data_IF_596568970520
#
_entry.id   IF_596568970520
#
_cell.length_a   1.000
_cell.length_b   1.000
_cell.length_c   1.000
_cell.angle_alpha   90.00
_cell.angle_beta   90.00
_cell.angle_gamma   90.00
#
_symmetry.space_group_name_H-M   'P 1'
#
loop_
_entity.id
_entity.type
_entity.pdbx_description
1 polymer ?
#
# COMPACT_ATOMS: atom_id res chain seq x y z
N UNK A 1 12.26 -7.14 -5.85
CA UNK A 1 11.09 -7.46 -6.23
C UNK A 1 10.19 -8.30 -5.43
N UNK A 2 9.09 -8.20 -5.05
CA UNK A 2 8.34 -8.86 -3.96
C UNK A 2 8.57 -10.04 -4.32
N UNK A 3 8.16 -11.15 -3.13
CA UNK A 3 8.51 -12.65 -3.14
C UNK A 3 6.68 -12.68 -4.24
N UNK A 4 7.00 -13.51 -5.54
CA UNK A 4 5.60 -14.20 -6.14
C UNK A 4 4.75 -14.96 -5.01
N UNK A 5 3.56 -14.38 -5.11
CA UNK A 5 2.42 -15.28 -4.95
C UNK A 5 2.60 -16.93 -5.56
N UNK A 6 3.13 -18.15 -4.45
CA UNK A 6 2.60 -19.23 -5.15
C UNK A 6 1.66 -19.46 -6.23
N UNK A 7 1.81 -19.77 -7.67
CA UNK A 7 1.29 -19.93 -8.54
C UNK A 7 -0.08 -20.01 -8.66
N UNK A 8 -1.04 -20.89 -7.81
CA UNK A 8 -2.22 -20.80 -7.97
C UNK A 8 -2.62 -19.20 -7.86
N UNK A 9 -2.45 -18.78 -6.38
CA UNK A 9 -2.43 -17.50 -6.38
C UNK A 9 -2.64 -16.32 -7.08
N UNK A 10 -1.63 -16.68 -7.95
CA UNK A 10 -1.07 -14.94 -8.51
C UNK A 10 -1.95 -15.12 -9.55
N UNK A 11 -1.97 -16.34 -10.04
CA UNK A 11 -3.41 -16.36 -11.63
C UNK A 11 -4.94 -16.30 -10.89
N UNK A 12 -5.47 -16.52 -10.00
CA UNK A 12 -6.46 -16.06 -8.94
C UNK A 12 -6.75 -14.86 -8.72
N UNK A 13 -5.80 -13.96 -8.47
CA UNK A 13 -5.26 -12.82 -8.29
C UNK A 13 -5.40 -11.81 -9.90
N UNK A 14 -4.34 -12.50 -10.57
CA UNK A 14 -5.00 -11.56 -11.49
C UNK A 14 -6.27 -11.60 -12.45
N UNK A 15 -7.14 -12.93 -12.39
CA UNK A 15 -8.12 -13.18 -12.91
C UNK A 15 -9.28 -12.10 -11.95
N UNK A 16 -9.23 -12.01 -10.87
CA UNK A 16 -9.68 -11.54 -9.93
C UNK A 16 -9.86 -9.83 -10.10
N UNK A 17 -8.69 -9.23 -10.49
CA UNK A 17 -8.63 -8.10 -11.03
C UNK A 17 -8.97 -7.78 -12.00
N UNK A 18 -8.52 -8.59 -13.51
CA UNK A 18 -9.08 -8.59 -14.61
C UNK A 18 -10.57 -8.38 -14.84
N UNK A 19 -11.48 -8.70 -13.90
CA UNK A 19 -12.76 -8.77 -13.74
C UNK A 19 -13.06 -7.43 -13.96
N UNK A 20 -12.35 -6.72 -12.53
CA UNK A 20 -12.89 -5.21 -12.25
C UNK A 20 -12.55 -4.22 -13.30
N UNK A 21 -13.94 -3.07 -13.31
CA UNK A 21 -13.85 -2.14 -13.83
C UNK A 21 -12.60 -1.51 -14.19
N UNK A 22 -12.51 -1.09 -15.17
CA UNK A 22 -10.81 -0.30 -15.41
C UNK A 22 -10.65 0.77 -13.78
N UNK A 23 -11.76 1.78 -14.23
CA UNK A 23 -11.84 2.78 -13.20
C UNK A 23 -11.30 2.29 -12.12
N UNK A 24 -12.14 1.42 -11.69
CA UNK A 24 -11.85 0.49 -10.07
C UNK A 24 -9.95 0.23 -10.17
N UNK A 25 -9.71 -0.39 -10.84
CA UNK A 25 -8.23 -1.20 -11.33
C UNK A 25 -7.58 0.01 -11.14
N UNK A 26 -7.29 1.59 -11.71
CA UNK A 26 -6.81 2.80 -11.16
C UNK A 26 -6.57 2.75 -9.94
N UNK A 27 -7.94 3.21 -9.36
CA UNK A 27 -8.11 3.47 -7.88
C UNK A 27 -7.32 2.25 -7.10
N UNK A 28 -7.69 1.48 -7.12
CA UNK A 28 -7.22 0.20 -6.19
C UNK A 28 -5.42 0.32 -6.32
N UNK A 29 -4.91 0.43 -7.50
CA UNK A 29 -3.34 0.75 -8.06
C UNK A 29 -2.79 1.93 -7.91
N UNK A 30 -3.63 3.43 -7.35
CA UNK A 30 -3.53 4.16 -6.64
C UNK A 30 -3.25 4.20 -5.27
N UNK A 31 -4.10 3.65 -4.50
CA UNK A 31 -4.10 3.63 -2.97
C UNK A 31 -3.38 2.37 -3.00
N UNK A 32 -2.77 1.32 -3.72
CA UNK A 32 -1.75 0.60 -3.35
C UNK A 32 -0.62 1.26 -3.16
N UNK A 33 -0.60 1.77 -4.34
CA UNK A 33 0.89 3.05 -4.76
C UNK A 33 1.26 3.41 -3.46
N UNK A 34 0.20 4.62 -3.18
CA UNK A 34 0.28 5.29 -1.75
C UNK A 34 0.77 4.83 -0.30
N UNK A 35 0.24 4.08 -0.21
CA UNK A 35 0.27 2.57 0.88
C UNK A 35 1.59 2.11 0.96
N UNK A 36 2.35 2.03 -0.22
CA UNK A 36 3.89 1.04 -0.18
C UNK A 36 4.84 2.51 -0.04
N UNK A 37 4.32 3.89 -0.42
CA UNK A 37 5.48 4.84 -0.44
C UNK A 37 5.83 4.98 0.69
N UNK A 38 5.67 4.81 1.99
CA UNK A 38 6.06 5.52 3.44
C UNK A 38 7.07 4.53 3.74
N UNK A 39 6.74 3.10 3.70
CA UNK A 39 7.79 1.67 3.34
C UNK A 39 9.01 2.01 2.96
N UNK A 40 9.28 2.77 1.51
CA UNK A 40 10.31 2.57 0.73
C UNK A 40 10.92 4.21 1.48
N UNK A 41 10.40 5.46 2.11
CA UNK A 41 11.18 6.62 2.46
C UNK A 41 11.72 5.91 3.78
N UNK A 42 10.86 4.78 4.93
CA UNK A 42 11.81 4.49 6.18
C UNK A 42 12.75 3.12 5.55
N UNK A 43 12.58 2.54 4.46
CA UNK A 43 13.92 2.08 4.14
C UNK A 43 14.60 2.62 3.59
N UNK A 44 14.88 3.62 3.08
CA UNK A 44 15.86 4.72 3.03
C UNK A 44 16.52 5.64 4.12
N UNK A 45 15.78 5.93 4.73
CA UNK A 45 16.07 6.42 5.75
C UNK A 45 17.46 4.84 6.79
N UNK A 46 16.62 4.21 7.16
CA UNK A 46 17.35 3.34 7.66
C UNK A 46 18.84 2.63 7.06
N UNK A 47 18.58 2.73 5.52
CA UNK A 47 19.87 2.16 4.63
C UNK A 47 20.93 3.42 5.37
N UNK A 48 20.51 4.63 4.84
CA UNK A 48 21.58 5.96 5.41
C UNK A 48 22.83 5.34 6.34
N UNK A 49 22.17 4.29 7.51
CA UNK A 49 23.34 4.38 8.62
C UNK A 49 23.45 5.37 9.46
N UNK A 50 22.47 6.43 9.44
CA UNK A 50 22.89 7.62 10.38
C UNK A 50 21.74 7.71 11.26
N UNK A 51 21.44 8.49 12.79
CA UNK A 51 20.41 8.69 13.13
C UNK A 51 19.24 9.23 12.57
N UNK A 52 17.97 8.60 12.63
CA UNK A 52 17.07 9.43 12.29
C UNK A 52 16.59 10.77 13.37
N UNK A 53 16.38 11.79 12.87
CA UNK A 53 15.67 12.98 13.20
C UNK A 53 14.44 13.03 13.61
N UNK A 54 14.19 13.61 14.65
CA UNK A 54 12.79 13.78 14.94
C UNK A 54 11.68 14.58 13.98
N UNK A 55 12.41 15.55 13.19
CA UNK A 55 11.71 15.42 11.54
C UNK A 55 11.42 14.75 11.05
N UNK A 56 12.53 13.62 10.66
CA UNK A 56 12.03 12.53 9.84
C UNK A 56 11.63 11.14 10.40
N UNK A 57 11.35 11.20 12.00
CA UNK A 57 10.57 10.46 12.41
C UNK A 57 9.06 10.88 11.93
N UNK A 58 8.49 12.58 12.11
CA UNK A 58 7.32 12.90 11.65
C UNK A 58 6.92 12.51 10.81
N UNK A 59 7.93 12.96 9.56
CA UNK A 59 7.83 13.11 8.33
C UNK A 59 6.96 11.64 7.85
N UNK A 60 7.68 10.40 8.19
CA UNK A 60 7.10 8.75 8.75
C UNK A 60 6.33 8.66 8.85
N UNK A 61 5.89 8.85 10.38
CA UNK A 61 4.93 8.85 11.10
C UNK A 61 3.49 9.30 10.27
N UNK A 62 3.60 10.65 9.68
CA UNK A 62 2.80 11.45 8.75
C UNK A 62 2.22 10.43 7.73
N UNK A 63 3.37 10.27 7.04
CA UNK A 63 3.51 8.61 5.75
C UNK A 63 2.25 7.96 5.74
N UNK A 64 2.73 7.32 7.37
CA UNK A 64 2.41 5.62 7.40
C UNK A 64 1.15 5.91 8.09
N UNK A 65 0.16 7.17 8.66
CA UNK A 65 -0.74 7.58 8.48
C UNK A 65 -1.92 7.45 7.60
N UNK A 66 -1.40 7.92 6.55
CA UNK A 66 -2.00 8.35 5.27
C UNK A 66 -2.10 6.67 4.26
N UNK A 67 -1.03 6.13 4.42
CA UNK A 67 -1.08 4.42 3.98
C UNK A 67 -2.09 3.80 4.43
N UNK A 68 -2.34 3.79 5.92
CA UNK A 68 -3.26 3.33 7.27
C UNK A 68 -4.57 3.17 6.39
N UNK A 69 -5.17 4.68 5.84
CA UNK A 69 -6.49 5.42 5.33
C UNK A 69 -6.34 4.86 4.20
N UNK A 70 -5.49 4.84 3.10
CA UNK A 70 -5.71 4.15 1.70
C UNK A 70 -5.90 2.63 1.91
N UNK A 71 -5.10 1.95 2.73
CA UNK A 71 -5.60 0.37 3.42
C UNK A 71 -7.24 0.35 3.61
N UNK A 72 -7.02 1.40 4.51
CA UNK A 72 -9.02 1.51 4.95
C UNK A 72 -9.78 1.23 3.74
N UNK A 73 -9.40 2.50 2.79
CA UNK A 73 -10.29 2.55 1.68
C UNK A 73 -10.41 1.48 1.09
N UNK A 74 -9.16 0.53 0.38
CA UNK A 74 -9.36 -0.56 -0.07
C UNK A 74 -10.08 -1.59 0.66
N UNK A 75 -10.15 -1.80 1.62
CA UNK A 75 -11.26 -2.94 2.66
C UNK A 75 -12.62 -2.41 2.59
N UNK A 76 -12.69 -1.12 2.72
CA UNK A 76 -14.07 -0.49 3.04
C UNK A 76 -15.25 -1.02 1.96
N UNK A 77 -14.33 -0.52 0.95
CA UNK A 77 -14.64 -0.47 -0.81
C UNK A 77 -15.50 -2.28 -0.91
N UNK A 78 -14.87 -3.02 -0.10
CA UNK A 78 -15.33 -4.68 -0.23
C UNK A 78 -15.86 -4.91 0.50
N UNK A 79 -16.53 -4.13 2.06
CA UNK A 79 -17.16 -4.45 2.54
C UNK A 79 -17.93 -3.14 3.22
N UNK A 80 -19.21 -2.64 2.45
CA UNK A 80 -20.24 -1.52 3.34
C UNK A 80 -21.10 -1.95 4.44
N UNK A 81 -20.45 -3.33 5.33
CA UNK A 81 -21.26 -3.22 6.92
C UNK A 81 -20.16 -2.61 7.55
N UNK A 82 -19.14 -1.89 7.56
CA UNK A 82 -17.95 -1.44 8.63
C UNK A 82 -18.29 0.25 7.92
N UNK A 83 -19.25 0.48 8.67
CA UNK A 83 -19.40 2.12 9.00
C UNK A 83 -20.17 2.74 9.70
#
# INVERSE_FOLDING_TARGET
MGNPLPEPLESEAEKAMSALPHSLRLWIGHHLNNALMPISGLLFILKSGRPITPEELQEVEESFYHAIQDIRALVSYHNPKIS
#
